data_IF_309728742870
#
_entry.id   IF_309728742870
#
_cell.length_a   1.000
_cell.length_b   1.000
_cell.length_c   1.000
_cell.angle_alpha   90.00
_cell.angle_beta   90.00
_cell.angle_gamma   90.00
#
_symmetry.space_group_name_H-M   'P 1'
#
loop_
_entity.id
_entity.type
_entity.pdbx_description
1 polymer ?
#
# COMPACT_ATOMS: atom_id res chain seq x y z
N UNK A 1 10.07 -10.51 -0.99
CA UNK A 1 10.90 -11.83 -1.45
C UNK A 1 10.45 -12.66 -2.22
N UNK A 2 9.44 -13.17 -1.55
CA UNK A 2 8.64 -14.50 -2.62
C UNK A 2 8.30 -13.90 -3.82
N UNK A 3 7.53 -12.70 -4.09
CA UNK A 3 7.10 -11.72 -5.28
C UNK A 3 8.55 -11.68 -6.35
N UNK A 4 9.64 -11.79 -5.80
CA UNK A 4 10.94 -11.60 -6.25
C UNK A 4 11.55 -12.31 -6.70
N UNK A 5 10.97 -14.09 -6.23
CA UNK A 5 11.76 -15.25 -6.75
C UNK A 5 10.48 -15.90 -8.04
N UNK A 6 9.58 -15.48 -7.89
CA UNK A 6 8.56 -15.22 -8.94
C UNK A 6 8.44 -14.41 -9.90
N UNK A 7 9.22 -13.52 -9.58
CA UNK A 7 9.61 -12.54 -10.82
C UNK A 7 10.60 -13.21 -11.98
N UNK A 8 12.23 -13.72 -11.24
CA UNK A 8 12.64 -14.37 -11.77
C UNK A 8 12.40 -15.69 -12.92
N UNK A 9 11.23 -16.32 -12.60
CA UNK A 9 10.47 -17.80 -13.08
C UNK A 9 9.44 -17.40 -14.04
N UNK A 10 8.50 -15.96 -14.19
CA UNK A 10 7.65 -15.68 -14.69
C UNK A 10 7.89 -14.71 -15.71
N UNK A 11 7.11 -15.19 -16.92
CA UNK A 11 6.87 -14.07 -18.12
C UNK A 11 5.64 -12.85 -18.08
N UNK A 12 4.55 -13.27 -18.40
CA UNK A 12 3.49 -12.49 -17.79
C UNK A 12 3.10 -12.37 -16.85
N UNK A 13 2.58 -13.18 -15.75
CA UNK A 13 1.60 -12.91 -14.79
C UNK A 13 2.10 -11.72 -13.89
N UNK A 14 1.13 -10.96 -13.29
CA UNK A 14 1.49 -9.55 -12.78
C UNK A 14 1.57 -9.94 -11.14
N UNK A 15 2.87 -9.30 -10.73
CA UNK A 15 2.86 -9.90 -8.87
C UNK A 15 2.75 -8.66 -8.36
N UNK A 16 1.77 -8.80 -7.49
CA UNK A 16 1.09 -7.97 -6.39
C UNK A 16 1.04 -9.08 -5.07
N UNK A 17 1.08 -8.09 -3.69
CA UNK A 17 0.76 -8.55 -2.52
C UNK A 17 -0.35 -8.19 -2.55
N UNK A 18 -0.98 -8.95 -1.62
CA UNK A 18 -2.77 -8.74 -1.40
C UNK A 18 -2.88 -9.62 0.46
N UNK A 19 -2.41 -8.55 1.44
CA UNK A 19 -1.61 -7.33 1.19
C UNK A 19 -0.55 -6.62 2.03
N UNK A 20 -0.27 -5.87 1.36
CA UNK A 20 1.53 -5.47 2.28
C UNK A 20 0.88 -4.42 3.74
N UNK A 21 1.00 -4.83 5.10
CA UNK A 21 0.42 -4.42 6.05
C UNK A 21 1.23 -3.05 6.17
N UNK A 22 1.14 -2.06 5.63
CA UNK A 22 1.31 -0.90 5.84
C UNK A 22 1.85 -0.34 7.21
N UNK A 23 0.92 0.00 7.97
CA UNK A 23 0.65 0.40 9.26
C UNK A 23 2.19 -0.07 9.93
N UNK A 24 2.57 -1.59 9.51
CA UNK A 24 3.51 -2.10 10.46
C UNK A 24 4.99 -2.13 9.71
N UNK A 25 5.01 -1.75 8.34
CA UNK A 25 5.56 -1.26 7.44
C UNK A 25 7.25 -0.08 7.30
N UNK A 26 7.64 -0.04 6.98
CA UNK A 26 8.76 1.34 6.67
C UNK A 26 8.53 1.07 5.17
N UNK A 27 7.53 2.84 4.68
CA UNK A 27 7.19 3.11 3.30
C UNK A 27 8.32 3.38 2.37
N UNK A 28 9.43 3.16 2.86
CA UNK A 28 10.67 3.47 2.09
C UNK A 28 11.37 2.30 1.62
N UNK A 29 11.18 1.31 2.93
CA UNK A 29 11.62 0.03 2.68
C UNK A 29 10.23 -1.14 1.75
N UNK A 30 9.68 -0.86 1.72
CA UNK A 30 8.50 -1.14 1.50
C UNK A 30 8.21 -0.80 0.07
N UNK A 31 8.59 0.58 -0.78
CA UNK A 31 8.95 1.55 -2.01
C UNK A 31 10.03 0.64 -2.29
N UNK A 32 11.51 0.65 -1.88
CA UNK A 32 12.37 -0.59 -2.74
C UNK A 32 12.46 -1.66 -2.87
N UNK A 33 11.51 -2.35 -1.85
CA UNK A 33 11.34 -3.81 -2.42
C UNK A 33 10.32 -3.96 -4.17
N UNK A 34 9.43 -3.39 -3.91
CA UNK A 34 8.17 -3.30 -4.68
C UNK A 34 9.14 -3.00 -6.45
N UNK A 35 9.94 -1.80 -5.80
CA UNK A 35 10.78 -0.92 -6.78
C UNK A 35 11.63 -2.19 -7.61
N UNK A 36 12.28 -2.92 -6.84
CA UNK A 36 13.09 -4.14 -7.25
C UNK A 36 12.83 -5.29 -7.78
N UNK A 37 11.41 -5.92 -7.07
CA UNK A 37 10.63 -6.34 -7.80
C UNK A 37 10.33 -5.89 -8.83
N UNK A 38 9.54 -4.91 -9.19
CA UNK A 38 9.39 -4.06 -10.78
C UNK A 38 10.51 -4.16 -11.68
N UNK A 39 11.85 -4.14 -11.02
CA UNK A 39 12.76 -3.87 -11.86
C UNK A 39 13.16 -5.32 -12.86
N UNK A 40 13.19 -6.92 -11.43
CA UNK A 40 13.59 -8.24 -11.99
C UNK A 40 12.11 -8.60 -12.71
N UNK A 41 10.92 -8.00 -12.53
CA UNK A 41 9.99 -8.97 -13.21
C UNK A 41 9.96 -7.91 -14.67
N UNK A 42 10.27 -6.64 -14.74
CA UNK A 42 10.19 -6.33 -16.05
C UNK A 42 8.45 -5.23 -16.27
N UNK A 43 8.98 -4.79 -14.76
CA UNK A 43 7.35 -4.02 -15.31
C UNK A 43 6.00 -4.49 -14.29
N UNK A 44 5.96 -5.63 -13.77
CA UNK A 44 5.10 -6.12 -13.57
C UNK A 44 4.17 -6.42 -11.95
N UNK A 45 5.35 -5.43 -11.27
CA UNK A 45 5.08 -5.56 -9.81
C UNK A 45 3.84 -4.58 -9.16
N UNK A 46 2.91 -4.39 -8.40
CA UNK A 46 2.21 -3.77 -7.92
C UNK A 46 2.03 -3.88 -6.06
N UNK A 47 1.58 -3.51 -5.88
CA UNK A 47 1.26 -3.03 -4.00
C UNK A 47 -0.22 -2.84 -3.88
N UNK A 48 -0.54 -3.88 -3.61
CA UNK A 48 -1.47 -3.39 -2.21
C UNK A 48 -1.34 -3.37 -1.22
N UNK A 49 -1.75 -2.16 -0.48
CA UNK A 49 -1.67 -1.64 0.97
C UNK A 49 -2.52 -1.54 1.56
N UNK A 50 -2.67 -2.07 2.91
CA UNK A 50 -3.79 -2.49 3.74
C UNK A 50 -3.45 -2.44 5.07
N UNK A 51 -4.31 -2.43 5.73
CA UNK A 51 -4.21 -2.28 7.83
C UNK A 51 -4.01 -3.93 7.71
N UNK A 52 -3.88 -4.83 7.05
CA UNK A 52 -4.00 -6.38 7.73
C UNK A 52 -5.67 -6.50 8.42
N UNK A 53 -5.67 -8.21 8.86
CA UNK A 53 -6.64 -8.48 9.39
C UNK A 53 -6.24 -8.76 11.01
N UNK A 54 -5.07 -9.09 11.37
CA UNK A 54 -4.53 -8.99 12.42
C UNK A 54 -3.95 -8.21 12.97
N UNK A 55 -4.38 -7.81 14.48
CA UNK A 55 -3.77 -7.13 15.07
C UNK A 55 -2.43 -7.33 15.56
N UNK A 56 -2.27 -8.76 16.10
CA UNK A 56 -0.92 -9.61 16.64
C UNK A 56 0.36 -8.79 15.64
N UNK A 57 0.54 -8.29 14.66
CA UNK A 57 1.54 -7.60 14.46
C UNK A 57 1.77 -6.37 14.81
N UNK A 58 0.81 -5.72 15.45
CA UNK A 58 1.53 -4.28 16.11
C UNK A 58 2.19 -4.52 17.03
N UNK A 59 2.09 -5.18 18.15
CA UNK A 59 2.85 -5.69 19.06
C UNK A 59 4.29 -6.10 19.01
N UNK A 60 4.32 -6.86 17.60
CA UNK A 60 5.16 -7.82 17.58
C UNK A 60 6.23 -6.84 16.66
N UNK A 61 6.09 -5.36 16.38
CA UNK A 61 6.92 -4.59 15.61
C UNK A 61 6.82 -3.21 16.93
N UNK A 62 6.47 -3.24 17.70
CA UNK A 62 6.73 -2.29 18.57
C UNK A 62 5.65 -0.97 18.57
N UNK A 63 4.50 -1.29 17.81
CA UNK A 63 3.18 -0.69 17.86
C UNK A 63 2.05 -0.76 18.64
N UNK A 64 1.28 0.89 18.74
CA UNK A 64 0.49 0.44 19.43
C UNK A 64 -0.90 0.86 18.49
N UNK A 65 -1.77 -0.27 18.59
CA UNK A 65 -2.94 -0.20 18.08
C UNK A 65 -4.11 0.60 18.37
N UNK A 66 -3.65 1.67 19.23
CA UNK A 66 -4.38 3.24 19.19
C UNK A 66 -4.71 3.97 18.15
N UNK A 67 -3.17 3.57 17.88
CA UNK A 67 -2.64 4.53 16.82
C UNK A 67 -2.91 4.18 15.17
N UNK A 68 -3.43 2.57 15.07
CA UNK A 68 -3.23 1.81 13.72
C UNK A 68 -4.28 2.51 12.86
N UNK A 69 -5.35 3.84 12.63
CA UNK A 69 -5.53 4.70 11.98
C UNK A 69 -4.93 5.91 11.06
N UNK A 70 -4.23 6.19 11.99
CA UNK A 70 -3.11 7.29 12.02
C UNK A 70 -1.95 7.14 11.58
N UNK A 71 -1.44 5.85 11.74
CA UNK A 71 0.19 4.74 11.36
C UNK A 71 -0.31 4.59 9.81
N UNK A 72 -1.33 3.74 9.22
CA UNK A 72 -2.10 3.74 7.78
C UNK A 72 -2.10 5.16 7.14
N UNK A 73 -2.76 5.70 7.88
CA UNK A 73 -2.60 7.39 7.07
C UNK A 73 -1.12 7.90 6.61
N UNK A 74 -0.64 8.34 7.69
CA UNK A 74 0.55 8.79 7.86
C UNK A 74 1.68 8.29 6.45
N UNK A 75 1.62 6.72 6.77
CA UNK A 75 3.02 6.03 6.12
C UNK A 75 1.94 5.86 4.59
N UNK A 76 1.04 5.51 4.24
CA UNK A 76 0.58 5.73 2.77
C UNK A 76 0.28 7.26 2.22
N UNK A 77 0.63 8.17 3.11
CA UNK A 77 0.93 9.23 2.18
C UNK A 77 2.70 9.83 1.88
N UNK A 78 3.48 9.34 3.22
CA UNK A 78 4.74 8.89 2.81
C UNK A 78 4.98 8.11 1.53
N UNK A 79 4.48 7.15 1.47
CA UNK A 79 4.15 6.34 0.24
C UNK A 79 3.75 6.32 -1.25
N UNK A 80 3.19 7.29 -1.20
CA UNK A 80 2.69 7.70 -2.23
C UNK A 80 3.68 8.66 -3.00
N UNK A 81 4.12 9.54 -1.80
CA UNK A 81 5.39 10.59 -1.87
C UNK A 81 6.56 10.67 -2.69
N UNK A 82 6.62 9.07 -2.17
CA UNK A 82 8.46 8.21 -2.42
C UNK A 82 7.89 8.07 -4.10
N UNK A 83 6.41 7.02 -4.30
CA UNK A 83 6.13 7.07 -5.91
C UNK A 83 6.08 8.06 -6.17
N UNK A 84 5.85 9.22 -6.36
CA UNK A 84 5.55 9.97 -7.25
C UNK A 84 6.72 11.80 -7.49
N UNK A 85 7.43 11.23 -6.37
CA UNK A 85 8.75 11.93 -6.29
C UNK A 85 9.98 11.30 -6.43
N UNK A 86 11.43 10.98 -6.78
CA UNK A 86 12.51 11.25 -6.82
C UNK A 86 13.18 11.26 -5.77
N UNK A 87 12.76 12.55 -5.26
CA UNK A 87 13.39 13.35 -3.66
C UNK A 87 12.51 13.73 -3.05
N UNK A 88 12.53 13.41 -1.75
CA UNK A 88 11.45 13.38 -0.68
C UNK A 88 11.85 14.12 0.64
N UNK A 89 10.92 14.92 0.84
CA UNK A 89 11.03 15.91 2.39
C UNK A 89 9.89 15.29 3.03
N UNK A 90 10.46 14.46 4.28
CA UNK A 90 9.28 14.35 4.63
C UNK A 90 9.56 14.63 6.48
N UNK A 91 8.38 14.51 7.21
CA UNK A 91 8.10 14.77 8.69
C UNK A 91 6.43 14.18 8.99
N UNK A 92 7.06 13.20 10.30
CA UNK A 92 5.36 13.19 10.79
C UNK A 92 5.67 12.30 12.16
N UNK A 93 4.43 11.99 12.82
CA UNK A 93 4.42 11.07 14.25
C UNK A 93 5.36 9.96 14.50
N UNK A 94 5.00 9.21 13.05
CA UNK A 94 5.66 7.33 12.86
C UNK A 94 6.86 7.31 12.56
N UNK A 95 7.53 8.44 12.21
CA UNK A 95 9.03 8.14 11.03
C UNK A 95 9.44 8.93 11.01
N UNK A 96 11.25 9.18 11.79
CA UNK A 96 11.98 9.86 11.69
C UNK A 96 12.19 10.75 10.03
N UNK A 97 12.07 12.15 10.26
CA UNK A 97 12.22 12.75 9.04
C UNK A 97 13.15 12.60 7.82
N UNK A 98 12.63 12.76 6.52
CA UNK A 98 13.37 12.35 5.83
C UNK A 98 13.95 14.51 5.02
N UNK A 99 15.38 14.83 5.05
CA UNK A 99 15.55 15.39 4.40
C UNK A 99 16.47 15.59 3.09
N UNK A 100 15.59 15.78 2.15
CA UNK A 100 16.38 16.08 0.40
C UNK A 100 16.85 14.63 0.32
N UNK A 101 16.70 13.70 0.80
CA UNK A 101 16.26 12.40 0.17
C UNK A 101 16.35 11.61 -0.60
N UNK A 102 17.02 10.97 -1.55
CA UNK A 102 16.28 10.40 -2.61
C UNK A 102 16.27 8.65 -2.68
N UNK A 103 14.89 8.19 -3.39
CA UNK A 103 15.04 6.66 -2.62
C UNK A 103 15.17 6.10 -4.15
N UNK A 104 16.02 5.26 -3.93
CA UNK A 104 16.36 4.38 -5.02
C UNK A 104 16.14 2.82 -4.84
N UNK A 105 16.35 1.87 -5.48
CA UNK A 105 15.94 1.85 -7.20
C UNK A 105 14.58 2.33 -7.32
N UNK A 106 14.72 3.46 -8.61
CA UNK A 106 13.48 3.71 -9.22
C UNK A 106 12.99 2.68 -9.86
N UNK A 107 11.21 2.34 -10.25
CA UNK A 107 10.42 1.36 -10.39
C UNK A 107 10.58 1.54 -12.32
N UNK A 108 10.53 0.25 -13.06
CA UNK A 108 10.41 0.55 -14.63
C UNK A 108 9.18 1.30 -15.16
N UNK A 109 7.94 1.02 -14.31
CA UNK A 109 6.64 1.60 -13.84
C UNK A 109 6.81 2.88 -13.76
N UNK A 110 5.93 4.06 -14.21
CA UNK A 110 5.56 5.12 -13.36
C UNK A 110 4.66 6.01 -13.98
N UNK A 111 3.59 5.86 -12.66
CA UNK A 111 3.62 5.52 -11.64
C UNK A 111 4.00 4.41 -11.10
N UNK A 112 4.89 3.37 -10.05
CA UNK A 112 4.45 2.45 -9.22
C UNK A 112 2.85 1.73 -8.96
N UNK A 113 2.27 0.91 -9.84
CA UNK A 113 0.77 1.12 -9.02
C UNK A 113 0.33 0.26 -7.61
N UNK A 114 -0.36 1.25 -6.87
CA UNK A 114 -0.62 1.11 -5.36
C UNK A 114 -2.14 0.94 -5.94
N UNK A 115 -2.50 -0.15 -5.11
CA UNK A 115 -3.78 -0.44 -4.56
C UNK A 115 -4.08 -0.65 -3.29
N UNK A 116 -5.32 0.08 -2.66
CA UNK A 116 -5.97 0.55 -1.35
C UNK A 116 -6.55 -1.04 -1.03
N UNK A 117 -6.45 -2.32 -0.39
CA UNK A 117 -6.87 -3.25 0.31
C UNK A 117 -8.33 -2.71 1.31
N UNK A 118 -9.58 -3.21 1.44
CA UNK A 118 -10.49 -2.78 2.44
C UNK A 118 -10.93 -3.69 2.56
N UNK A 119 -11.97 -4.28 3.86
CA UNK A 119 -12.29 -5.09 4.31
C UNK A 119 -13.89 -5.11 4.69
N UNK A 120 -14.31 -3.29 4.67
CA UNK A 120 -15.95 -2.99 4.84
C UNK A 120 -16.32 -1.96 5.46
N UNK A 121 -15.07 -1.19 5.97
CA UNK A 121 -14.84 0.22 6.48
C UNK A 121 -15.35 1.60 5.35
N UNK A 122 -16.62 2.42 5.51
CA UNK A 122 -16.91 2.92 5.10
C UNK A 122 -15.97 4.42 4.82
N UNK A 123 -14.89 4.32 5.37
CA UNK A 123 -13.91 5.61 5.99
C UNK A 123 -12.89 5.16 4.80
N UNK A 124 -12.75 3.85 4.35
CA UNK A 124 -11.65 3.02 3.50
C UNK A 124 -11.69 3.49 2.34
N UNK A 125 -13.14 2.99 2.33
CA UNK A 125 -13.57 3.30 0.45
C UNK A 125 -13.08 5.28 -0.37
N UNK A 126 -14.34 5.62 1.08
CA UNK A 126 -14.08 7.36 0.57
C UNK A 126 -12.65 7.61 0.62
N UNK A 127 -11.51 7.33 1.28
CA UNK A 127 -9.97 7.29 1.31
C UNK A 127 -9.41 7.17 0.34
N UNK A 128 -9.97 6.07 -0.11
CA UNK A 128 -9.03 5.67 -1.78
C UNK A 128 -9.77 6.06 -2.72
N UNK A 129 -11.05 6.66 -2.72
CA UNK A 129 -11.40 7.43 -3.75
C UNK A 129 -10.99 8.73 -3.76
N UNK A 130 -10.84 9.32 -2.59
CA UNK A 130 -10.55 10.78 -2.16
C UNK A 130 -8.58 10.63 -3.02
N UNK A 131 -8.26 9.79 -3.00
CA UNK A 131 -7.02 9.72 -3.42
C UNK A 131 -6.37 9.02 -4.65
N UNK A 132 -7.59 8.79 -5.80
CA UNK A 132 -7.37 8.05 -6.89
C UNK A 132 -7.27 6.87 -7.17
N UNK A 133 -7.64 6.21 -6.19
CA UNK A 133 -6.54 5.23 -5.78
C UNK A 133 -7.29 3.63 -5.93
N UNK A 134 -7.18 2.61 -7.10
CA UNK A 134 -7.86 1.47 -6.92
C UNK A 134 -7.77 0.41 -6.20
N UNK A 135 -9.19 0.30 -5.81
CA UNK A 135 -9.74 -0.57 -4.77
C UNK A 135 -9.43 -1.84 -4.94
N UNK A 136 -9.00 -2.98 -3.63
CA UNK A 136 -9.34 -4.44 -3.44
C UNK A 136 -10.06 -4.54 -2.50
N UNK A 137 -11.24 -5.40 -2.39
CA UNK A 137 -12.54 -5.48 -1.40
C UNK A 137 -12.09 -6.73 -0.99
N UNK A 138 -11.92 -7.15 -0.04
CA UNK A 138 -11.82 -8.33 1.12
C UNK A 138 -13.43 -8.76 1.12
N UNK A 139 -14.11 -9.54 0.21
CA UNK A 139 -15.09 -10.14 0.99
C UNK A 139 -15.18 -11.40 1.52
N UNK A 140 -14.99 -11.40 3.32
CA UNK A 140 -14.58 -12.42 4.06
C UNK A 140 -16.53 -12.63 4.81
N UNK A 141 -17.79 -13.17 4.07
CA UNK A 141 -18.84 -14.19 5.09
C UNK A 141 -19.52 -13.02 4.53
N UNK A 142 -21.07 -13.69 4.37
CA UNK A 142 -22.16 -12.73 4.10
C UNK A 142 -22.79 -12.53 2.61
N UNK A 143 -23.09 -11.83 2.08
CA UNK A 143 -23.51 -11.58 1.41
C UNK A 143 -22.64 -10.59 0.66
N UNK A 144 -22.37 -10.77 -0.63
CA UNK A 144 -21.40 -9.35 -1.59
C UNK A 144 -22.54 -8.38 -2.00
N UNK A 145 -23.30 -8.24 -2.07
CA UNK A 145 -24.16 -7.56 -2.17
C UNK A 145 -24.21 -6.38 -1.22
N UNK A 146 -24.23 -6.41 -0.07
CA UNK A 146 -23.52 -5.66 1.24
C UNK A 146 -22.64 -4.76 0.94
N UNK A 147 -21.72 -5.03 -0.06
CA UNK A 147 -20.60 -4.08 -0.17
C UNK A 147 -20.96 -3.03 -1.87
N UNK A 148 -21.74 -3.10 -2.30
CA UNK A 148 -22.26 -2.23 -2.89
C UNK A 148 -22.40 -0.78 -2.61
N UNK A 149 -22.87 -0.54 -1.41
CA UNK A 149 -23.18 0.78 -0.89
C UNK A 149 -21.49 1.30 -0.21
N UNK A 150 -20.96 0.34 0.21
CA UNK A 150 -19.27 0.79 0.24
C UNK A 150 -18.53 1.46 -1.13
N UNK A 151 -18.91 0.32 -2.27
CA UNK A 151 -18.25 0.67 -3.71
C UNK A 151 -18.97 2.36 -3.85
N UNK A 152 -20.30 2.26 -3.96
CA UNK A 152 -20.67 4.19 -4.06
C UNK A 152 -20.01 4.97 -3.45
N UNK A 153 -19.68 4.96 -2.33
CA UNK A 153 -19.16 5.66 -1.32
C UNK A 153 -17.97 5.97 -2.16
N UNK A 154 -16.99 4.95 -2.50
CA UNK A 154 -15.68 5.10 -3.04
C UNK A 154 -15.82 5.87 -4.38
N UNK A 155 -16.73 5.55 -5.15
CA UNK A 155 -16.69 6.37 -6.59
C UNK A 155 -17.42 7.91 -6.42
N UNK A 156 -18.39 7.96 -5.59
CA UNK A 156 -18.83 8.77 -4.81
C UNK A 156 -17.39 10.20 -4.84
N UNK A 157 -16.22 9.60 -4.40
CA UNK A 157 -15.24 10.25 -3.53
C UNK A 157 -14.27 10.48 -4.61
N UNK A 158 -14.22 10.35 -4.95
CA UNK A 158 -13.36 10.33 -6.51
C UNK A 158 -12.76 9.47 -7.76
#
# INVERSE_FOLDING_TARGET
VILAAAAARTKNIRLTSAVTVLSAADPVRAFQSFSTIDLISGGRAEMVVGRGSFTESFPLFGLDLNDYDELFAEKLDLLLKIRDNEVVNWSGKFRAALRDQAIYPRPLQNPLPVWIGVGGTPASFVRAGKLGLPLMVAVIGGETHRFRRLVDLYRKAG
#
